data_IF_239616022166
#
_entry.id   IF_239616022166
#
_cell.length_a   1.000
_cell.length_b   1.000
_cell.length_c   1.000
_cell.angle_alpha   90.00
_cell.angle_beta   90.00
_cell.angle_gamma   90.00
#
_symmetry.space_group_name_H-M   'P 1'
#
loop_
_entity.id
_entity.type
_entity.pdbx_description
1 polymer ?
#
# COMPACT_ATOMS: atom_id res chain seq x y z
N UNK A 1 11.58 11.15 -2.33
CA UNK A 1 12.09 11.48 -1.45
C UNK A 1 11.79 10.26 -0.16
N UNK A 2 10.42 10.11 -0.07
CA UNK A 2 9.90 8.68 0.41
C UNK A 2 10.20 7.72 -0.14
N UNK A 3 10.43 7.35 -0.93
CA UNK A 3 11.02 6.16 -1.57
C UNK A 3 12.09 5.58 -1.63
N UNK A 4 13.28 7.07 -1.73
CA UNK A 4 14.38 7.12 -1.24
C UNK A 4 15.14 6.24 -0.36
N UNK A 5 14.22 7.19 0.60
CA UNK A 5 14.70 6.68 1.93
C UNK A 5 14.69 5.28 2.37
N UNK A 6 12.99 4.87 1.89
CA UNK A 6 12.35 3.29 2.06
C UNK A 6 13.51 2.26 1.23
N UNK A 7 13.89 2.59 0.07
CA UNK A 7 14.63 1.96 -1.15
C UNK A 7 16.75 2.16 -0.38
N UNK A 8 17.06 2.91 0.49
CA UNK A 8 17.94 3.31 1.51
C UNK A 8 17.66 2.07 2.78
N UNK A 9 16.54 1.75 3.22
CA UNK A 9 16.69 1.60 4.27
C UNK A 9 16.27 -0.04 4.41
N UNK A 10 15.36 -0.32 3.10
CA UNK A 10 15.88 -1.98 2.51
C UNK A 10 17.17 -2.64 2.35
N UNK A 11 17.86 -1.72 1.33
CA UNK A 11 19.50 -2.33 1.38
C UNK A 11 20.53 -1.92 2.26
N UNK A 12 20.35 -1.10 3.37
CA UNK A 12 20.67 -1.31 4.85
C UNK A 12 20.25 -2.83 5.80
N UNK A 13 19.25 -2.87 5.45
CA UNK A 13 18.98 -4.44 6.37
C UNK A 13 19.55 -5.76 5.62
N UNK A 14 19.50 -5.30 4.40
CA UNK A 14 19.55 -6.50 3.81
C UNK A 14 20.94 -6.78 3.66
N UNK A 15 21.81 -5.51 3.83
CA UNK A 15 23.26 -5.90 3.82
C UNK A 15 23.94 -6.10 5.29
N UNK A 16 22.63 -5.91 6.57
CA UNK A 16 23.14 -6.71 7.50
C UNK A 16 22.65 -7.96 8.04
N UNK A 17 21.66 -8.58 7.41
CA UNK A 17 21.29 -9.85 7.49
C UNK A 17 22.19 -10.43 6.45
N UNK A 18 22.71 -10.18 5.35
CA UNK A 18 23.81 -10.82 4.91
C UNK A 18 24.90 -11.08 4.97
N UNK A 19 25.31 -9.78 5.95
CA UNK A 19 26.75 -9.89 6.83
C UNK A 19 26.62 -10.47 8.12
N UNK A 20 25.80 -10.78 8.70
CA UNK A 20 25.32 -11.36 9.96
C UNK A 20 25.15 -13.08 9.86
N UNK A 21 25.10 -13.36 8.67
CA UNK A 21 25.20 -15.04 8.37
C UNK A 21 23.83 -15.80 8.63
N UNK A 22 22.70 -15.00 8.99
CA UNK A 22 21.62 -15.79 9.37
C UNK A 22 20.85 -16.54 8.01
N UNK A 23 21.10 -18.31 8.18
CA UNK A 23 20.54 -18.61 6.82
C UNK A 23 19.28 -18.82 6.93
N UNK A 24 17.84 -18.02 7.16
CA UNK A 24 16.76 -17.01 7.26
C UNK A 24 16.57 -16.23 6.63
N UNK A 25 16.68 -15.97 5.16
CA UNK A 25 15.78 -15.00 4.46
C UNK A 25 14.29 -14.83 5.24
N UNK A 26 14.68 -14.01 6.51
CA UNK A 26 13.51 -13.96 7.25
C UNK A 26 12.34 -12.94 6.28
N UNK A 27 11.10 -14.41 6.32
CA UNK A 27 10.35 -13.55 4.80
C UNK A 27 9.82 -12.08 5.21
N UNK A 28 10.09 -12.01 6.19
CA UNK A 28 9.62 -10.29 6.84
C UNK A 28 10.27 -9.38 6.38
N UNK A 29 11.46 -9.77 5.85
CA UNK A 29 12.15 -8.60 4.86
C UNK A 29 11.75 -8.11 3.40
N UNK A 30 10.94 -9.63 3.08
CA UNK A 30 10.52 -9.69 1.44
C UNK A 30 9.35 -8.81 1.61
N UNK A 31 8.09 -9.05 2.45
CA UNK A 31 7.32 -8.72 2.90
C UNK A 31 7.10 -7.33 3.26
N UNK A 32 7.92 -6.94 3.92
CA UNK A 32 8.25 -5.29 4.38
C UNK A 32 8.08 -4.81 3.25
N UNK A 33 8.83 -4.63 2.20
CA UNK A 33 8.74 -3.94 0.40
C UNK A 33 7.40 -3.60 -0.18
N UNK A 34 7.15 -5.00 0.43
CA UNK A 34 5.53 -5.37 -0.29
C UNK A 34 4.32 -4.71 0.74
N UNK A 35 4.18 -4.83 1.70
CA UNK A 35 3.27 -3.59 2.89
C UNK A 35 3.59 -2.29 1.86
N UNK A 36 4.70 -1.91 2.53
CA UNK A 36 5.04 -0.80 1.62
C UNK A 36 4.26 -0.34 0.80
N UNK A 37 4.43 -1.08 -0.58
CA UNK A 37 3.65 -0.27 -1.90
C UNK A 37 2.54 -0.87 -1.85
N UNK A 38 1.98 -1.68 -0.93
CA UNK A 38 0.35 -1.30 -0.56
C UNK A 38 0.16 -0.32 -0.55
N UNK A 39 0.47 -0.01 1.03
CA UNK A 39 0.08 1.25 1.46
C UNK A 39 0.17 2.62 0.57
N UNK A 40 1.36 2.73 -0.41
CA UNK A 40 1.39 3.92 -1.25
C UNK A 40 0.38 3.52 -2.52
N UNK A 41 -0.16 2.29 -2.56
CA UNK A 41 -0.96 2.29 -4.01
C UNK A 41 -2.35 2.78 -2.80
N UNK A 42 -2.56 2.31 -2.07
CA UNK A 42 -3.97 2.70 -1.39
C UNK A 42 -3.99 4.44 -1.32
N UNK A 43 -3.10 4.91 -1.15
CA UNK A 43 -2.51 6.68 -0.48
C UNK A 43 -2.95 7.23 -1.93
N UNK A 44 -2.32 6.38 -3.06
CA UNK A 44 -2.72 7.27 -3.94
C UNK A 44 -3.94 6.54 -5.20
N UNK A 45 -4.77 5.54 -4.99
CA UNK A 45 -6.17 5.58 -4.77
C UNK A 45 -7.12 6.48 -4.11
N UNK A 46 -6.80 6.62 -2.63
CA UNK A 46 -7.25 7.53 -2.23
C UNK A 46 -7.63 8.76 -2.44
N UNK A 47 -6.28 9.42 -2.84
CA UNK A 47 -6.54 10.65 -3.61
C UNK A 47 -6.66 10.94 -5.28
N UNK A 48 -6.56 9.83 -5.26
CA UNK A 48 -7.58 9.80 -7.02
C UNK A 48 -9.06 9.68 -6.93
N UNK A 49 -9.59 9.17 -6.01
CA UNK A 49 -10.70 9.05 -5.52
C UNK A 49 -11.36 10.28 -4.77
N UNK A 50 -10.37 11.43 -4.50
CA UNK A 50 -10.85 12.59 -3.85
C UNK A 50 -10.81 13.42 -5.22
N UNK A 51 -9.92 13.68 -6.12
CA UNK A 51 -9.31 14.44 -6.74
C UNK A 51 -10.87 14.57 -8.09
N UNK A 52 -10.77 12.89 -8.34
CA UNK A 52 -12.42 12.71 -8.58
C UNK A 52 -13.87 13.02 -8.33
N UNK A 53 -13.83 13.48 -6.64
CA UNK A 53 -15.10 14.02 -6.26
C UNK A 53 -15.22 15.51 -6.50
N UNK A 54 -16.39 15.83 -7.42
CA UNK A 54 -16.06 17.56 -7.87
C UNK A 54 -16.64 18.08 -6.26
N UNK A 55 -16.04 19.35 -6.46
CA UNK A 55 -16.65 20.18 -5.43
C UNK A 55 -18.20 21.10 -5.66
N UNK A 56 -19.30 20.99 -4.97
CA UNK A 56 -20.40 21.36 -5.07
C UNK A 56 -20.39 22.74 -6.09
N UNK A 57 -21.41 22.15 -7.16
CA UNK A 57 -22.58 22.92 -7.40
C UNK A 57 -23.77 22.54 -8.51
N UNK A 58 -25.13 21.80 -7.83
CA UNK A 58 -26.04 22.10 -8.75
C UNK A 58 -26.11 20.40 -9.37
N UNK A 59 -26.30 19.57 -8.58
CA UNK A 59 -26.97 18.18 -8.79
C UNK A 59 -25.23 16.92 -9.01
N UNK A 60 -25.21 16.89 -7.74
CA UNK A 60 -24.47 14.94 -8.25
C UNK A 60 -25.15 14.32 -8.54
N UNK A 61 -25.58 14.29 -10.19
CA UNK A 61 -26.48 13.29 -10.64
C UNK A 61 -26.14 11.65 -10.43
N UNK A 62 -26.43 10.33 -10.38
CA UNK A 62 -26.62 9.40 -9.80
C UNK A 62 -25.43 9.24 -10.74
N UNK A 63 -24.84 9.58 -11.88
CA UNK A 63 -24.03 9.27 -13.04
C UNK A 63 -22.15 9.04 -12.30
N UNK A 64 -21.81 10.29 -11.64
CA UNK A 64 -20.87 10.91 -11.01
C UNK A 64 -20.72 10.15 -10.11
N UNK A 65 -21.40 9.50 -8.91
CA UNK A 65 -21.29 8.34 -8.33
C UNK A 65 -21.14 6.97 -8.44
N UNK A 66 -22.01 6.48 -9.90
CA UNK A 66 -21.35 5.75 -10.52
C UNK A 66 -20.25 5.46 -11.07
N UNK A 67 -19.67 6.59 -11.41
CA UNK A 67 -18.15 6.35 -12.00
C UNK A 67 -16.94 6.42 -11.57
N UNK A 68 -17.27 6.82 -9.97
CA UNK A 68 -16.26 6.91 -8.96
C UNK A 68 -16.41 5.82 -8.02
N UNK A 69 -17.60 4.86 -8.02
CA UNK A 69 -17.87 3.27 -7.78
C UNK A 69 -17.05 2.35 -7.83
N UNK A 70 -15.81 2.27 -9.31
CA UNK A 70 -15.11 1.33 -9.10
C UNK A 70 -13.72 1.46 -8.63
N UNK A 71 -13.47 3.37 -8.63
CA UNK A 71 -12.16 3.77 -8.29
C UNK A 71 -12.45 3.58 -6.65
N UNK A 72 -13.50 3.69 -5.68
CA UNK A 72 -14.21 3.19 -4.34
C UNK A 72 -13.98 2.09 -3.78
N UNK A 73 -14.08 1.07 -5.05
CA UNK A 73 -14.29 -0.53 -4.53
C UNK A 73 -12.52 -1.25 -4.61
N UNK A 74 -12.07 -0.36 -5.45
CA UNK A 74 -10.45 -0.57 -5.66
C UNK A 74 -9.55 -0.32 -4.54
N UNK A 75 -10.08 0.93 -3.85
CA UNK A 75 -9.39 1.49 -2.56
C UNK A 75 -9.85 0.63 -1.49
N UNK A 76 -10.83 0.02 -1.27
CA UNK A 76 -11.46 -0.82 -0.34
C UNK A 76 -10.92 -2.03 -0.49
N UNK A 77 -10.96 -3.12 -1.53
CA UNK A 77 -10.20 -4.29 -1.79
C UNK A 77 -8.62 -4.05 -1.24
N UNK A 78 -7.56 -2.59 -1.98
CA UNK A 78 -6.44 -2.41 -1.41
C UNK A 78 -6.48 -2.54 0.24
N UNK A 79 -7.35 -1.99 0.88
CA UNK A 79 -7.38 -2.28 2.31
C UNK A 79 -7.45 -3.91 2.95
N UNK A 80 -8.39 -4.19 2.13
CA UNK A 80 -8.34 -5.79 2.61
C UNK A 80 -6.65 -6.23 2.01
N UNK A 81 -5.94 -6.14 1.16
CA UNK A 81 -5.13 -6.97 0.77
C UNK A 81 -4.15 -6.62 1.57
N UNK A 82 -3.69 -5.54 2.30
CA UNK A 82 -3.07 -4.83 3.29
C UNK A 82 -3.21 -5.34 4.85
N UNK A 83 -4.53 -5.83 4.64
CA UNK A 83 -4.86 -6.36 6.06
C UNK A 83 -4.62 -7.68 6.25
N UNK A 84 -4.41 -8.68 4.52
CA UNK A 84 -3.90 -10.06 4.03
C UNK A 84 -2.48 -9.47 4.64
N UNK A 85 -1.58 -8.66 4.27
CA UNK A 85 0.08 -8.94 4.34
C UNK A 85 -0.13 -8.88 5.80
N UNK A 86 -0.16 -8.29 6.52
CA UNK A 86 -0.68 -7.49 7.74
C UNK A 86 -0.58 -9.35 8.74
N UNK A 87 -1.72 -9.49 8.49
CA UNK A 87 -2.11 -11.20 8.84
C UNK A 87 -0.97 -11.81 8.76
N UNK A 88 -0.12 -12.06 7.38
CA UNK A 88 0.81 -12.81 7.20
C UNK A 88 1.93 -12.57 8.02
N UNK A 89 2.66 -11.67 7.91
CA UNK A 89 3.47 -10.66 8.76
C UNK A 89 3.66 -11.22 10.36
N UNK A 90 2.06 -10.73 10.51
CA UNK A 90 1.85 -11.56 12.51
C UNK A 90 2.00 -12.63 12.60
N UNK A 91 1.56 -13.82 11.49
CA UNK A 91 1.49 -15.27 11.67
C UNK A 91 2.94 -16.23 11.38
N UNK A 92 4.03 -15.25 10.54
CA UNK A 92 5.38 -15.02 10.83
C UNK A 92 5.89 -15.05 11.78
N UNK A 93 6.01 -14.05 12.77
CA UNK A 93 6.29 -13.21 13.95
C UNK A 93 6.32 -14.62 14.92
#
# INVERSE_FOLDING_TARGET
>A
MLTDFYYRLVNVLQYLCAFRGFPAVDLKIVFLPLLTFEVIILIDNFRMCKALMPGDEESMSDEAIWETLPHFWVAISMVFFVAATVFTLLKLS
#
